data_IF_040089727851
#
_entry.id   IF_040089727851
#
_cell.length_a   1.000
_cell.length_b   1.000
_cell.length_c   1.000
_cell.angle_alpha   90.00
_cell.angle_beta   90.00
_cell.angle_gamma   90.00
#
_symmetry.space_group_name_H-M   'P 1'
#
loop_
_entity.id
_entity.type
_entity.pdbx_description
1 polymer ?
#
# COMPACT_ATOMS: atom_id res chain seq x y z
N UNK A 1 -25.61 9.85 49.48
CA UNK A 1 -24.38 9.36 48.45
C UNK A 1 -24.01 10.62 47.76
N UNK A 2 -22.60 11.20 47.27
CA UNK A 2 -22.43 11.83 46.17
C UNK A 2 -23.17 11.46 45.19
N UNK A 3 -23.30 12.04 44.38
CA UNK A 3 -23.81 11.64 42.68
C UNK A 3 -22.94 10.39 41.53
N UNK A 4 -23.34 9.79 41.44
CA UNK A 4 -22.50 8.98 40.56
C UNK A 4 -22.05 9.95 39.06
N UNK A 5 -20.47 10.34 39.27
CA UNK A 5 -20.04 11.12 38.26
C UNK A 5 -19.99 10.45 36.99
N UNK A 6 -20.71 11.46 35.97
CA UNK A 6 -20.54 10.79 34.45
C UNK A 6 -19.46 10.38 34.16
N UNK A 7 -18.62 9.41 32.88
CA UNK A 7 -17.67 9.16 32.47
C UNK A 7 -16.67 10.67 31.81
N UNK A 8 -17.52 11.45 31.21
CA UNK A 8 -17.25 12.85 31.21
C UNK A 8 -16.92 13.61 32.37
N UNK A 9 -17.44 13.53 33.27
CA UNK A 9 -17.08 14.10 34.45
C UNK A 9 -15.60 14.20 35.33
N UNK A 10 -15.57 12.18 35.37
CA UNK A 10 -14.39 11.82 35.85
C UNK A 10 -12.72 12.05 34.94
N UNK A 11 -12.91 12.14 33.75
CA UNK A 11 -12.26 12.44 32.98
C UNK A 11 -11.78 14.08 33.18
N UNK A 12 -12.94 15.14 33.12
CA UNK A 12 -12.63 16.30 33.47
C UNK A 12 -12.18 16.53 34.60
N UNK A 13 -12.41 15.58 35.65
CA UNK A 13 -12.03 15.99 37.42
C UNK A 13 -9.98 15.55 36.61
N UNK A 14 -9.35 14.41 36.33
CA UNK A 14 -8.60 13.80 35.83
C UNK A 14 -7.72 14.80 35.09
N UNK A 15 -7.97 15.58 34.30
CA UNK A 15 -7.69 16.67 33.37
C UNK A 15 -7.44 17.48 34.42
N UNK A 16 -8.22 18.30 35.16
CA UNK A 16 -7.70 19.02 36.38
C UNK A 16 -6.71 19.03 37.30
N UNK A 17 -6.52 17.58 37.68
CA UNK A 17 -5.39 16.87 38.47
C UNK A 17 -4.73 17.06 37.83
N UNK A 18 -4.57 16.86 36.21
CA UNK A 18 -3.12 16.57 35.85
C UNK A 18 -2.73 17.93 35.28
N UNK A 19 -3.49 19.13 35.86
CA UNK A 19 -3.02 20.59 35.45
C UNK A 19 -3.36 21.07 34.09
N UNK A 20 -3.88 19.98 33.27
CA UNK A 20 -4.15 20.54 31.73
C UNK A 20 -5.41 21.23 31.33
N UNK A 21 -6.60 21.13 32.44
CA UNK A 21 -7.46 21.93 32.49
C UNK A 21 -7.50 22.96 34.17
N UNK A 22 -8.13 23.99 33.49
CA UNK A 22 -8.54 24.85 35.02
C UNK A 22 -10.40 24.45 35.15
N UNK A 23 -10.43 24.18 36.65
CA UNK A 23 -11.90 24.45 36.77
C UNK A 23 -12.58 24.89 36.19
N UNK A 24 -12.81 26.15 36.18
CA UNK A 24 -13.10 27.09 35.41
C UNK A 24 -13.34 26.67 33.21
N UNK A 25 -12.54 26.38 33.12
CA UNK A 25 -12.36 25.85 31.68
C UNK A 25 -13.17 24.36 31.37
N UNK A 26 -13.14 23.39 32.50
CA UNK A 26 -14.23 22.39 32.69
C UNK A 26 -15.35 22.92 32.76
N UNK A 27 -16.07 23.72 33.41
CA UNK A 27 -17.31 24.33 34.17
C UNK A 27 -17.77 24.88 32.78
N UNK A 28 -17.24 25.56 32.24
CA UNK A 28 -17.43 25.93 30.75
C UNK A 28 -18.30 25.15 29.55
N UNK A 29 -16.93 23.82 29.17
CA UNK A 29 -17.28 22.64 28.87
C UNK A 29 -18.13 21.82 28.60
N UNK A 30 -18.57 21.46 30.46
CA UNK A 30 -19.73 20.85 30.87
C UNK A 30 -20.81 21.85 30.66
N UNK A 31 -21.23 22.74 30.35
CA UNK A 31 -22.34 23.42 30.42
C UNK A 31 -22.59 23.80 28.40
N UNK A 32 -21.25 23.61 27.66
CA UNK A 32 -21.72 23.65 26.65
C UNK A 32 -21.94 22.22 26.52
N UNK A 33 -22.10 20.76 27.01
CA UNK A 33 -22.00 19.60 26.57
C UNK A 33 -23.28 19.53 26.61
N UNK A 34 -24.15 20.12 27.70
CA UNK A 34 -25.29 19.79 27.84
C UNK A 34 -26.05 20.76 26.60
N UNK A 35 -25.86 21.91 26.65
CA UNK A 35 -26.22 22.92 25.15
C UNK A 35 -26.25 21.57 24.41
N UNK A 36 -25.30 21.28 23.47
CA UNK A 36 -25.18 20.97 22.61
C UNK A 36 -25.22 19.30 21.93
N UNK A 37 -25.54 18.67 23.43
CA UNK A 37 -25.09 17.02 23.16
C UNK A 37 -24.27 16.29 22.96
N UNK A 38 -23.29 17.37 23.01
CA UNK A 38 -21.79 16.53 21.97
C UNK A 38 -21.19 15.37 23.21
N UNK A 39 -20.35 14.81 22.76
CA UNK A 39 -18.87 14.19 23.75
C UNK A 39 -18.39 15.28 24.37
N UNK A 40 -18.00 15.13 25.97
CA UNK A 40 -16.80 16.04 26.23
C UNK A 40 -15.72 15.90 25.73
N UNK A 41 -15.44 14.87 25.30
CA UNK A 41 -13.82 14.48 24.80
C UNK A 41 -13.17 15.35 23.31
N UNK A 42 -14.57 14.93 22.71
CA UNK A 42 -14.95 15.87 21.04
C UNK A 42 -14.79 17.47 21.87
N UNK A 43 -14.81 17.98 22.91
CA UNK A 43 -15.52 19.28 22.90
C UNK A 43 -13.85 20.11 23.51
N UNK A 44 -13.10 19.17 24.13
CA UNK A 44 -11.50 19.41 24.47
C UNK A 44 -10.53 19.49 23.55
N UNK A 45 -10.88 18.56 22.41
CA UNK A 45 -10.16 17.96 21.31
C UNK A 45 -10.02 19.76 20.20
N UNK A 46 -11.75 19.80 19.83
CA UNK A 46 -12.04 20.83 19.27
C UNK A 46 -11.39 22.79 19.86
N UNK A 47 -11.41 22.58 20.95
CA UNK A 47 -10.91 23.92 21.77
C UNK A 47 -9.37 23.78 21.41
N UNK A 48 -8.88 22.37 21.52
CA UNK A 48 -6.96 22.22 21.77
C UNK A 48 -6.98 22.72 23.04
N UNK A 49 -7.00 22.38 24.02
CA UNK A 49 -6.89 22.95 25.07
C UNK A 49 -6.30 21.97 25.97
N UNK A 50 -5.68 20.71 25.43
CA UNK A 50 -5.10 19.34 25.86
C UNK A 50 -4.71 18.97 24.51
N UNK A 51 -3.21 18.17 24.67
CA UNK A 51 -3.24 17.55 23.76
C UNK A 51 -3.39 16.38 23.25
N UNK A 52 -3.95 15.62 22.11
CA UNK A 52 -4.18 14.23 22.53
C UNK A 52 -3.39 13.22 23.18
N UNK A 53 -2.35 13.52 23.16
CA UNK A 53 -1.35 12.77 23.68
C UNK A 53 -1.79 12.77 25.54
N UNK A 54 -1.91 13.86 25.79
CA UNK A 54 -2.21 13.49 27.04
C UNK A 54 -3.58 13.53 27.58
N UNK A 55 -4.28 13.75 27.01
CA UNK A 55 -5.91 13.20 26.65
C UNK A 55 -5.78 11.75 26.88
N UNK A 56 -4.84 11.35 26.33
CA UNK A 56 -4.91 9.88 26.34
C UNK A 56 -4.31 8.97 27.48
N UNK A 57 -3.61 9.96 28.04
CA UNK A 57 -2.50 9.33 29.28
C UNK A 57 -3.55 9.52 30.16
N UNK A 58 -4.43 10.53 30.81
CA UNK A 58 -5.58 10.81 31.37
C UNK A 58 -6.93 10.13 31.54
N UNK A 59 -7.03 9.92 30.48
CA UNK A 59 -8.27 8.88 30.00
C UNK A 59 -7.84 7.53 30.46
N UNK A 60 -6.56 6.81 29.99
CA UNK A 60 -6.44 5.25 30.24
C UNK A 60 -5.96 5.30 31.91
N UNK A 61 -5.57 6.78 32.92
CA UNK A 61 -5.51 6.17 34.29
C UNK A 61 -7.22 5.97 34.27
N UNK A 62 -8.41 6.81 34.10
CA UNK A 62 -9.46 7.05 34.71
C UNK A 62 -10.27 5.03 34.36
N UNK A 63 -9.75 5.08 33.11
CA UNK A 63 -10.41 3.37 32.33
C UNK A 63 -9.28 2.52 33.04
N UNK A 64 -8.54 2.66 33.65
CA UNK A 64 -8.15 1.49 33.56
C UNK A 64 -7.27 0.58 32.75
N UNK A 65 -6.78 1.54 32.21
CA UNK A 65 -6.58 0.78 30.48
C UNK A 65 -4.97 1.25 30.69
N UNK A 66 -3.74 0.29 30.33
CA UNK A 66 -2.51 1.25 29.96
C UNK A 66 -2.20 1.93 28.77
N UNK A 67 -1.99 3.61 28.52
CA UNK A 67 -1.67 4.52 27.83
C UNK A 67 0.08 3.51 26.78
N UNK A 68 -0.29 3.47 25.41
CA UNK A 68 0.78 3.02 24.75
C UNK A 68 1.05 4.18 23.21
N UNK A 69 2.39 4.29 23.37
CA UNK A 69 2.87 4.96 22.15
C UNK A 69 3.58 3.73 20.96
N UNK A 70 2.46 4.05 20.42
CA UNK A 70 2.91 3.20 18.95
C UNK A 70 4.24 3.73 18.08
N UNK A 71 4.49 4.52 17.99
CA UNK A 71 5.43 5.04 17.20
C UNK A 71 6.57 4.75 17.79
N UNK A 72 6.79 4.03 19.06
CA UNK A 72 7.83 3.16 19.53
C UNK A 72 8.06 1.98 19.18
N UNK A 73 7.07 1.03 18.70
CA UNK A 73 7.06 -0.04 18.76
C UNK A 73 6.71 -0.72 17.57
N UNK A 74 7.84 -1.89 17.21
CA UNK A 74 8.00 -2.53 15.64
C UNK A 74 6.63 -3.45 16.16
N UNK A 75 5.75 -3.85 15.17
CA UNK A 75 4.98 -4.71 15.60
C UNK A 75 5.18 -6.19 14.16
N UNK A 76 5.58 -7.13 14.78
CA UNK A 76 5.62 -8.23 13.69
C UNK A 76 4.81 -7.97 12.41
N UNK A 77 4.88 -8.36 11.61
CA UNK A 77 3.99 -9.02 10.37
C UNK A 77 2.77 -10.24 11.10
N UNK A 78 3.56 -10.68 11.21
CA UNK A 78 2.37 -11.95 12.11
C UNK A 78 1.26 -11.48 12.80
N UNK A 79 1.49 -10.44 13.69
CA UNK A 79 0.73 -10.13 14.86
C UNK A 79 -0.15 -8.95 14.03
N UNK A 80 0.17 -8.44 12.83
CA UNK A 80 -0.36 -7.30 11.98
C UNK A 80 -1.41 -8.32 11.04
N UNK A 81 -1.44 -9.46 10.23
CA UNK A 81 -2.02 -10.11 9.64
C UNK A 81 -3.35 -11.05 11.01
N UNK A 82 -3.36 -11.10 12.29
CA UNK A 82 -4.33 -11.58 13.11
C UNK A 82 -5.38 -10.89 12.63
N UNK A 83 -5.76 -9.53 12.08
CA UNK A 83 -6.69 -8.77 12.06
C UNK A 83 -6.95 -8.29 10.59
N UNK A 84 -8.11 -8.53 9.65
CA UNK A 84 -8.16 -7.59 9.00
C UNK A 84 -8.16 -6.41 9.04
N UNK A 85 -7.70 -5.65 7.82
CA UNK A 85 -7.27 -4.48 7.63
C UNK A 85 -8.46 -3.73 7.54
N UNK A 86 -9.49 -4.07 6.91
CA UNK A 86 -11.03 -3.33 7.43
C UNK A 86 -11.63 -3.11 8.75
N UNK A 87 -11.36 -4.26 9.11
CA UNK A 87 -11.62 -4.41 10.88
C UNK A 87 -10.65 -3.45 11.64
N UNK A 88 -9.38 -3.66 11.05
CA UNK A 88 -8.26 -2.33 12.14
C UNK A 88 -8.08 -0.99 11.55
N UNK A 89 -8.69 -0.77 10.56
CA UNK A 89 -9.40 0.20 10.38
C UNK A 89 -11.08 1.32 10.56
N UNK A 90 -11.60 0.28 10.38
CA UNK A 90 -13.30 0.55 10.71
C UNK A 90 -13.52 0.87 12.52
N UNK A 91 -12.89 0.32 13.20
CA UNK A 91 -12.87 -0.04 14.39
C UNK A 91 -11.88 1.07 15.24
N UNK A 92 -10.80 1.14 14.46
CA UNK A 92 -9.84 2.55 14.69
C UNK A 92 -8.84 1.32 15.87
N UNK A 93 -8.33 0.60 15.26
CA UNK A 93 -7.80 -1.09 16.41
C UNK A 93 -6.32 -1.16 15.47
N UNK A 94 -5.15 -1.15 15.88
CA UNK A 94 -3.97 -1.75 15.54
C UNK A 94 -3.86 -2.86 17.11
N UNK A 95 -3.65 -4.05 16.07
CA UNK A 95 -2.53 -5.45 17.00
C UNK A 95 -1.50 -4.99 17.40
N UNK A 96 -1.03 -5.02 18.33
CA UNK A 96 0.70 -4.66 19.00
C UNK A 96 1.29 -5.90 19.25
N UNK A 97 0.87 -6.74 19.56
CA UNK A 97 1.82 -7.89 20.11
C UNK A 97 0.79 -9.34 20.46
N UNK A 98 1.43 -10.53 20.69
CA UNK A 98 0.67 -11.79 20.75
C UNK A 98 1.95 -12.12 22.13
N UNK A 99 0.99 -12.65 23.19
CA UNK A 99 1.13 -13.72 24.09
C UNK A 99 0.58 -14.54 24.04
N UNK A 100 0.48 -16.23 23.56
CA UNK A 100 0.46 -17.35 23.77
C UNK A 100 -1.13 -17.31 23.06
N UNK A 101 -2.18 -17.16 23.88
CA UNK A 101 -3.93 -17.23 23.77
C UNK A 101 -3.94 -15.51 23.81
N UNK A 102 -3.70 -14.59 24.42
CA UNK A 102 -3.56 -12.86 24.52
C UNK A 102 -3.07 -12.24 23.08
N UNK A 103 -4.03 -11.59 22.59
CA UNK A 103 -3.57 -10.18 21.65
C UNK A 103 -3.79 -8.97 22.23
N UNK A 104 -2.92 -8.41 22.60
CA UNK A 104 -2.73 -6.73 23.11
C UNK A 104 -3.04 -6.18 22.14
N UNK A 105 -3.97 -5.52 22.16
CA UNK A 105 -4.73 -4.23 21.16
C UNK A 105 -4.57 -2.71 21.14
N UNK A 106 -3.92 -2.03 20.62
CA UNK A 106 -4.24 -0.54 20.45
C UNK A 106 -5.53 -0.15 20.27
N UNK A 107 -6.26 0.96 21.10
CA UNK A 107 -7.95 1.24 20.68
C UNK A 107 -7.55 2.73 20.69
N UNK A 108 -8.28 4.01 20.11
CA UNK A 108 -8.87 4.81 20.31
C UNK A 108 -9.88 4.96 21.24
N UNK A 109 -10.60 4.28 21.44
CA UNK A 109 -11.82 4.06 22.45
C UNK A 109 -12.01 2.96 22.86
N UNK A 110 -11.59 2.33 24.50
CA UNK A 110 -11.63 1.30 24.78
C UNK A 110 -12.84 1.07 25.23
N UNK A 111 -13.79 2.44 25.42
CA UNK A 111 -15.06 1.73 25.90
C UNK A 111 -15.90 0.93 24.85
N UNK A 112 -15.66 0.86 23.29
CA UNK A 112 -16.13 0.45 22.38
C UNK A 112 -16.08 -1.33 22.39
N UNK A 113 -16.82 -2.08 23.14
CA UNK A 113 -16.98 -3.21 23.80
C UNK A 113 -17.51 -4.33 22.56
N UNK A 114 -17.99 -3.90 21.44
CA UNK A 114 -18.36 -4.61 19.96
C UNK A 114 -17.45 -4.50 19.40
N UNK A 115 -16.33 -3.88 19.19
CA UNK A 115 -15.20 -3.65 18.63
C UNK A 115 -14.57 -4.55 19.45
N UNK A 116 -13.91 -4.85 20.65
CA UNK A 116 -13.70 -5.79 21.51
C UNK A 116 -13.60 -7.41 21.28
N UNK A 117 -15.00 -7.41 21.23
CA UNK A 117 -15.82 -8.65 20.89
C UNK A 117 -15.84 -8.92 19.79
N UNK A 118 -15.54 -7.85 18.60
CA UNK A 118 -15.59 -8.51 16.97
C UNK A 118 -14.00 -8.81 16.74
N UNK A 119 -13.00 -8.43 17.65
CA UNK A 119 -11.24 -8.77 17.56
C UNK A 119 -11.26 -10.17 18.21
N UNK A 120 -12.41 -10.46 19.73
CA UNK A 120 -12.47 -11.53 20.05
C UNK A 120 -12.52 -12.62 19.09
N UNK A 121 -13.74 -12.66 18.26
CA UNK A 121 -14.53 -13.53 17.50
C UNK A 121 -13.45 -13.82 16.32
N UNK A 122 -12.85 -12.89 15.62
CA UNK A 122 -12.43 -12.75 14.42
C UNK A 122 -10.98 -14.00 14.90
N UNK A 123 -10.26 -13.59 15.82
CA UNK A 123 -8.85 -13.71 16.19
C UNK A 123 -9.17 -15.29 16.76
N UNK A 124 -10.16 -15.22 17.62
CA UNK A 124 -10.44 -16.66 18.90
C UNK A 124 -9.54 -16.20 19.79
N UNK A 125 -8.61 -15.74 20.37
CA UNK A 125 -7.88 -15.01 21.41
C UNK A 125 -8.86 -14.48 22.40
N UNK A 126 -8.04 -14.46 23.69
CA UNK A 126 -8.56 -13.04 24.42
C UNK A 126 -7.73 -12.15 24.13
N UNK A 127 -8.83 -10.55 24.38
CA UNK A 127 -8.11 -9.67 24.07
C UNK A 127 -7.62 -8.34 25.12
N UNK A 128 -6.73 -7.97 25.12
CA UNK A 128 -6.25 -6.81 26.00
C UNK A 128 -5.99 -5.85 25.42
N UNK A 129 -7.15 -4.85 26.00
CA UNK A 129 -6.89 -3.45 25.51
C UNK A 129 -5.71 -2.54 26.11
N UNK A 130 -5.34 -1.72 25.41
CA UNK A 130 -4.27 -0.36 25.43
C UNK A 130 -5.32 0.45 24.74
N UNK A 131 -4.93 1.84 25.10
CA UNK A 131 -5.28 2.98 24.80
C UNK A 131 -4.42 3.58 24.13
N UNK A 132 -4.24 4.64 22.49
CA UNK A 132 -3.56 5.27 21.77
C UNK A 132 -4.75 6.22 21.11
N UNK A 133 -3.78 7.55 21.43
CA UNK A 133 -4.26 8.42 20.37
C UNK A 133 -5.44 8.20 18.78
N UNK A 134 -5.77 8.54 18.11
CA UNK A 134 -6.45 8.30 16.76
C UNK A 134 -5.50 8.21 15.87
N UNK A 135 -4.80 9.49 16.28
CA UNK A 135 -3.50 9.73 15.42
C UNK A 135 -2.90 9.05 15.29
N UNK A 136 -1.95 8.36 16.36
CA UNK A 136 -1.08 7.05 16.34
C UNK A 136 -1.53 6.10 15.62
N UNK A 137 -2.83 5.75 16.08
CA UNK A 137 -3.50 4.33 15.61
C UNK A 137 -3.51 4.26 13.56
N UNK A 138 -4.19 5.79 13.52
CA UNK A 138 -4.06 6.16 11.70
C UNK A 138 -2.62 5.91 11.48
N UNK A 139 -2.24 6.57 11.56
CA UNK A 139 -0.44 6.53 11.24
C UNK A 139 0.07 5.03 11.38
N UNK A 140 0.03 4.30 12.70
CA UNK A 140 0.62 3.02 12.58
C UNK A 140 0.28 1.94 11.51
N UNK A 141 -1.59 2.23 11.50
CA UNK A 141 -2.26 1.26 10.57
C UNK A 141 -1.29 1.82 8.91
N UNK A 142 -1.42 2.97 8.60
CA UNK A 142 -0.90 3.31 7.46
C UNK A 142 0.53 3.18 7.14
N UNK A 143 1.81 3.10 8.47
CA UNK A 143 2.84 2.47 8.14
C UNK A 143 2.92 1.26 8.64
N UNK A 144 2.08 -0.10 8.71
CA UNK A 144 1.83 -1.18 8.62
C UNK A 144 1.63 -1.74 7.29
N UNK A 145 0.39 -0.85 6.72
CA UNK A 145 0.00 -0.97 5.32
C UNK A 145 0.97 -0.69 4.06
N UNK A 146 2.03 0.22 4.72
CA UNK A 146 3.23 0.59 3.81
C UNK A 146 4.45 -0.44 3.70
N UNK A 147 4.54 -1.10 4.95
CA UNK A 147 5.27 -2.26 4.84
C UNK A 147 5.24 -3.69 4.49
N UNK A 148 3.45 -3.71 4.13
CA UNK A 148 3.34 -5.28 3.85
C UNK A 148 2.91 -4.92 2.04
N UNK A 149 3.53 -4.25 1.67
CA UNK A 149 3.96 -3.79 0.09
C UNK A 149 2.81 -2.29 -0.56
N UNK A 150 3.59 -1.72 -0.35
CA UNK A 150 2.90 -0.22 -1.01
C UNK A 150 1.84 -0.63 -1.72
N UNK A 151 0.53 -0.32 -1.16
CA UNK A 151 -0.12 -0.35 -2.09
C UNK A 151 -0.58 0.62 -2.73
N UNK A 152 -0.93 0.20 -4.38
CA UNK A 152 -1.13 1.43 -4.82
C UNK A 152 -2.32 2.39 -5.11
N UNK A 153 -2.89 2.27 -4.03
CA UNK A 153 -3.70 3.07 -3.10
C UNK A 153 -2.71 4.06 -2.37
N UNK A 154 -2.05 4.06 -1.72
CA UNK A 154 -1.01 4.56 -0.98
C UNK A 154 -0.10 5.51 -1.81
N UNK A 155 0.14 5.46 -2.98
CA UNK A 155 1.41 6.29 -3.96
C UNK A 155 -0.08 6.60 -4.37
N UNK A 156 -1.38 6.61 -4.83
CA UNK A 156 -2.24 7.35 -5.22
C UNK A 156 -2.42 8.26 -4.35
N UNK A 157 -2.55 8.31 -3.14
CA UNK A 157 -2.89 9.24 -1.73
C UNK A 157 -1.86 10.28 -1.82
N UNK A 158 -0.46 9.65 -1.76
CA UNK A 158 1.05 10.64 -1.39
C UNK A 158 0.85 11.32 -2.88
N UNK A 159 0.50 11.22 -4.15
CA UNK A 159 0.77 11.90 -5.49
C UNK A 159 -0.38 13.10 -5.15
N UNK A 160 -1.75 12.45 -4.59
CA UNK A 160 -3.08 13.41 -4.62
C UNK A 160 -2.32 14.78 -3.50
N UNK A 161 -1.88 14.06 -2.41
CA UNK A 161 -1.16 14.86 -1.24
C UNK A 161 -0.57 15.80 -1.33
N UNK A 162 0.91 15.31 -2.40
CA UNK A 162 1.62 16.40 -2.57
C UNK A 162 0.82 16.93 -3.84
N UNK A 163 0.30 18.10 -4.01
CA UNK A 163 -0.56 19.13 -4.56
C UNK A 163 0.72 18.96 -6.29
N UNK A 164 0.09 18.77 -6.99
CA UNK A 164 1.16 19.46 -8.49
C UNK A 164 1.08 20.71 -8.59
N UNK A 165 1.65 21.40 -8.11
CA UNK A 165 1.89 22.74 -8.10
C UNK A 165 3.14 22.79 -8.13
N UNK A 166 4.28 22.48 -9.02
CA UNK A 166 5.36 22.70 -9.61
C UNK A 166 5.11 22.07 -10.90
N UNK A 167 5.09 23.58 -11.80
CA UNK A 167 4.90 23.74 -12.63
C UNK A 167 6.31 22.89 -12.97
N UNK A 168 7.38 22.97 -12.54
CA UNK A 168 8.46 22.40 -12.83
C UNK A 168 9.50 21.31 -12.16
N UNK A 169 8.64 20.08 -11.99
CA UNK A 169 9.34 19.03 -11.85
C UNK A 169 10.30 18.75 -13.20
N UNK A 170 11.48 19.22 -12.97
CA UNK A 170 12.75 19.28 -13.50
C UNK A 170 12.57 18.09 -14.14
N UNK A 171 12.23 18.22 -15.51
CA UNK A 171 12.68 16.89 -16.54
C UNK A 171 14.11 16.31 -16.67
N UNK A 172 15.09 17.24 -16.40
CA UNK A 172 16.52 16.94 -16.12
C UNK A 172 17.08 16.00 -15.18
N UNK A 173 16.59 15.61 -14.15
CA UNK A 173 16.77 14.60 -12.82
C UNK A 173 16.72 13.21 -12.99
N UNK A 174 15.72 12.70 -14.36
CA UNK A 174 15.69 11.71 -14.72
C UNK A 174 16.94 10.93 -15.73
N UNK A 175 18.00 11.21 -15.25
CA UNK A 175 19.14 10.88 -15.69
C UNK A 175 20.17 10.24 -15.01
N UNK A 176 19.41 8.65 -14.19
CA UNK A 176 19.70 8.17 -12.99
C UNK A 176 19.96 6.71 -14.68
N UNK A 177 21.22 6.59 -14.04
CA UNK A 177 21.91 5.60 -15.15
C UNK A 177 20.81 4.45 -15.60
N UNK A 178 21.70 3.33 -16.42
CA UNK A 178 21.06 2.45 -17.36
C UNK A 178 21.19 1.18 -16.39
N UNK A 179 21.01 0.88 -14.99
CA UNK A 179 21.25 0.08 -13.84
C UNK A 179 19.95 -1.06 -14.01
N UNK A 180 20.81 -2.57 -14.43
CA UNK A 180 19.40 -3.65 -14.37
C UNK A 180 18.71 -3.44 -12.79
N UNK A 181 17.37 -3.05 -12.99
CA UNK A 181 16.61 -2.75 -12.31
C UNK A 181 16.50 -3.95 -11.03
N UNK A 182 16.61 -3.59 -10.32
CA UNK A 182 16.49 -4.90 -9.44
C UNK A 182 15.24 -4.41 -8.25
N UNK A 183 14.19 -4.64 -8.68
CA UNK A 183 13.00 -4.64 -7.86
C UNK A 183 12.67 -4.85 -6.41
N UNK A 184 14.09 -5.48 -6.11
CA UNK A 184 14.02 -6.01 -4.93
C UNK A 184 14.18 -5.48 -3.86
N UNK A 185 14.89 -4.33 -4.37
CA UNK A 185 15.47 -3.22 -3.35
C UNK A 185 14.18 -2.03 -3.31
N UNK A 186 13.40 -1.85 -3.98
CA UNK A 186 12.20 -1.00 -3.62
C UNK A 186 11.48 -0.89 -2.48
N UNK A 187 11.32 -1.80 -1.74
CA UNK A 187 10.94 -2.01 -0.65
C UNK A 187 11.74 -1.01 0.89
N UNK A 188 12.53 -1.02 0.41
CA UNK A 188 13.67 0.23 1.58
C UNK A 188 13.87 1.27 1.28
N UNK A 189 14.20 1.43 0.17
CA UNK A 189 14.24 3.12 -0.57
C UNK A 189 13.28 4.02 -0.49
N UNK A 190 13.15 5.13 0.84
CA UNK A 190 12.52 5.97 1.50
C UNK A 190 12.50 7.47 0.16
N UNK A 191 14.01 6.91 -0.85
CA UNK A 191 14.11 8.22 -1.64
C UNK A 191 13.40 8.64 -2.86
N UNK A 192 12.75 7.65 -3.36
CA UNK A 192 12.23 7.18 -4.78
C UNK A 192 11.32 8.45 -5.42
N UNK A 193 11.09 8.68 -5.81
CA UNK A 193 10.21 9.99 -6.72
C UNK A 193 8.99 8.97 -7.08
N UNK A 194 7.64 9.13 -6.79
CA UNK A 194 6.00 8.05 -6.46
C UNK A 194 5.61 7.61 -7.80
N UNK A 195 6.28 8.41 -8.88
CA UNK A 195 6.20 7.96 -10.40
C UNK A 195 7.49 6.96 -10.38
N UNK A 196 8.41 6.39 -9.76
CA UNK A 196 9.24 5.29 -10.22
C UNK A 196 8.65 4.20 -9.74
N UNK A 197 8.50 4.44 -8.22
CA UNK A 197 7.28 3.57 -7.63
C UNK A 197 6.49 2.94 -8.20
N UNK A 198 5.41 3.84 -8.37
CA UNK A 198 4.36 3.08 -9.20
C UNK A 198 4.53 2.26 -10.60
N UNK A 199 5.70 2.53 -11.24
CA UNK A 199 5.55 2.18 -12.55
C UNK A 199 6.46 0.44 -12.00
N UNK A 200 7.03 0.86 -10.79
CA UNK A 200 7.72 -0.61 -10.83
C UNK A 200 6.72 -1.55 -10.30
N UNK A 201 5.80 -1.10 -9.31
CA UNK A 201 4.91 -1.72 -8.37
C UNK A 201 3.92 -2.44 -9.75
N UNK A 202 3.74 -1.69 -11.20
CA UNK A 202 2.76 -2.32 -11.89
C UNK A 202 3.81 -3.50 -12.39
N UNK A 203 4.81 -3.68 -12.44
CA UNK A 203 5.56 -4.76 -13.25
C UNK A 203 5.78 -5.86 -12.11
N UNK A 204 6.22 -5.19 -11.02
CA UNK A 204 5.97 -6.25 -9.71
C UNK A 204 4.81 -7.22 -9.65
N UNK A 205 3.48 -6.32 -9.75
CA UNK A 205 2.42 -7.05 -9.46
C UNK A 205 2.03 -7.82 -10.75
N UNK A 206 2.22 -7.49 -12.14
CA UNK A 206 1.94 -8.10 -13.60
C UNK A 206 2.83 -9.60 -13.24
N UNK A 207 4.68 -9.54 -12.60
CA UNK A 207 5.24 -10.73 -12.70
C UNK A 207 4.57 -11.58 -11.41
N UNK A 208 4.31 -11.34 -10.53
CA UNK A 208 3.51 -11.90 -9.29
C UNK A 208 2.12 -12.29 -9.64
N UNK A 209 1.41 -11.76 -10.33
CA UNK A 209 -0.23 -12.05 -11.11
C UNK A 209 0.32 -13.38 -12.28
N UNK A 210 1.24 -13.76 -12.49
CA UNK A 210 2.00 -14.19 -13.77
C UNK A 210 1.51 -13.81 -14.80
N UNK A 211 1.04 -12.44 -15.46
CA UNK A 211 0.59 -12.05 -16.45
C UNK A 211 1.53 -12.04 -17.59
N UNK A 212 1.16 -12.30 -18.77
CA UNK A 212 1.49 -12.01 -19.99
C UNK A 212 1.71 -11.23 -20.46
N UNK A 213 1.35 -9.87 -20.20
CA UNK A 213 0.76 -8.46 -20.72
C UNK A 213 0.57 -7.30 -20.10
N UNK A 214 0.91 -5.96 -19.62
CA UNK A 214 0.54 -5.26 -19.32
C UNK A 214 -0.17 -4.20 -20.10
N UNK A 215 -1.08 -3.78 -19.68
CA UNK A 215 -1.87 -2.39 -20.87
C UNK A 215 -2.28 -1.77 -19.54
N UNK A 216 -1.99 -0.44 -20.14
CA UNK A 216 -2.14 1.11 -19.58
C UNK A 216 -2.60 1.55 -20.83
N UNK A 217 -4.08 2.16 -20.49
CA UNK A 217 -4.53 2.63 -21.50
C UNK A 217 -5.41 4.04 -21.31
N UNK A 218 -5.01 4.70 -22.13
CA UNK A 218 -5.26 6.60 -21.91
C UNK A 218 -7.11 6.37 -22.19
N UNK A 219 -7.61 7.17 -21.62
CA UNK A 219 -8.96 7.17 -21.45
C UNK A 219 -9.29 9.04 -21.24
N UNK A 220 -10.46 9.47 -22.15
CA UNK A 220 -10.63 10.90 -21.94
C UNK A 220 -10.47 11.93 -20.08
N UNK A 221 -11.26 10.67 -19.08
CA UNK A 221 -11.25 11.19 -18.35
C UNK A 221 -10.50 10.33 -16.56
N UNK A 222 -9.49 9.28 -17.36
CA UNK A 222 -9.33 8.02 -16.75
C UNK A 222 -7.76 7.08 -17.71
N UNK A 223 -6.84 6.42 -16.68
CA UNK A 223 -6.58 5.79 -17.46
C UNK A 223 -7.04 4.25 -16.80
N UNK A 224 -6.93 3.11 -17.19
CA UNK A 224 -7.37 2.10 -17.68
C UNK A 224 -6.13 1.00 -17.39
N UNK A 225 -6.02 0.37 -16.27
CA UNK A 225 -5.06 -0.84 -16.00
C UNK A 225 -5.30 -2.31 -16.31
N UNK A 226 -4.92 -3.00 -16.86
CA UNK A 226 -5.17 -4.72 -16.77
C UNK A 226 -3.76 -5.66 -17.23
N UNK A 227 -4.39 -6.51 -16.97
CA UNK A 227 -3.39 -7.62 -16.65
C UNK A 227 -3.83 -8.43 -18.02
N UNK A 228 -3.05 -9.17 -18.33
CA UNK A 228 -3.47 -10.04 -19.25
C UNK A 228 -3.67 -11.40 -18.54
N UNK A 229 -3.66 -12.40 -18.15
CA UNK A 229 -3.57 -14.09 -16.88
C UNK A 229 -4.22 -14.82 -18.09
N UNK A 230 -3.52 -15.79 -17.85
CA UNK A 230 -4.09 -16.92 -19.01
C UNK A 230 -4.83 -16.83 -19.77
N UNK A 231 -4.42 -15.30 -20.77
CA UNK A 231 -5.02 -15.30 -21.87
C UNK A 231 -6.58 -14.30 -21.23
N UNK A 232 -6.54 -14.37 -20.41
CA UNK A 232 -7.69 -13.45 -19.95
C UNK A 232 -7.49 -11.70 -19.67
N UNK A 233 -8.03 -10.94 -20.11
CA UNK A 233 -8.19 -9.66 -19.57
C UNK A 233 -8.42 -9.30 -17.98
N UNK A 234 -7.68 -8.95 -17.07
CA UNK A 234 -8.33 -8.60 -15.64
C UNK A 234 -7.59 -7.30 -15.52
N UNK A 235 -9.48 -6.43 -15.16
CA UNK A 235 -9.09 -5.38 -14.97
C UNK A 235 -8.02 -5.04 -13.45
N UNK A 236 -7.37 -3.66 -13.02
CA UNK A 236 -6.80 -3.47 -11.89
C UNK A 236 -7.03 -1.68 -11.26
N UNK A 237 -6.74 -1.52 -10.34
CA UNK A 237 -6.92 -0.64 -10.04
C UNK A 237 -5.80 0.30 -10.56
N UNK A 238 -5.95 1.20 -11.54
CA UNK A 238 -5.57 2.28 -12.43
C UNK A 238 -5.03 3.17 -11.80
N UNK A 239 -3.95 3.70 -11.93
CA UNK A 239 -2.72 5.12 -11.54
C UNK A 239 -3.84 6.53 -12.11
N UNK A 240 -3.57 7.16 -11.26
CA UNK A 240 -4.63 8.62 -11.58
C UNK A 240 -4.38 8.86 -12.56
N UNK A 241 -5.36 9.41 -13.34
CA UNK A 241 -4.73 10.52 -14.52
C UNK A 241 -3.46 11.20 -15.19
N UNK A 242 -3.71 11.97 -14.02
CA UNK A 242 -3.02 13.16 -13.96
C UNK A 242 -1.04 12.98 -14.22
N UNK A 243 -0.87 11.19 -13.24
CA UNK A 243 0.22 10.43 -13.94
C UNK A 243 0.55 9.92 -15.08
N UNK A 244 -0.08 10.37 -16.28
CA UNK A 244 -0.33 9.48 -16.79
C UNK A 244 1.22 10.03 -17.95
N UNK A 245 1.10 11.52 -18.22
CA UNK A 245 2.33 11.46 -18.70
C UNK A 245 3.73 10.91 -18.18
N UNK A 246 4.21 10.92 -16.62
CA UNK A 246 4.92 10.61 -16.09
C UNK A 246 5.36 9.39 -15.79
N UNK A 247 4.23 8.32 -16.43
CA UNK A 247 4.26 7.20 -16.10
C UNK A 247 4.73 6.50 -17.39
N UNK A 248 4.43 7.38 -18.79
CA UNK A 248 5.02 7.30 -19.99
C UNK A 248 6.68 7.48 -20.00
N UNK A 249 6.73 8.49 -19.72
CA UNK A 249 8.31 8.78 -19.72
C UNK A 249 8.86 8.02 -19.29
N UNK A 250 8.89 7.53 -17.43
CA UNK A 250 9.26 6.12 -16.93
C UNK A 250 9.54 5.40 -17.73
N UNK A 251 8.30 4.32 -18.30
CA UNK A 251 8.88 3.52 -19.39
C UNK A 251 9.62 3.75 -20.37
N UNK A 252 9.41 5.12 -21.21
CA UNK A 252 10.27 5.36 -21.74
C UNK A 252 11.95 5.29 -21.81
N UNK A 253 12.32 5.69 -20.54
CA UNK A 253 13.54 5.94 -19.68
C UNK A 253 13.88 4.55 -19.33
N UNK A 254 12.83 3.51 -18.44
CA UNK A 254 13.60 1.81 -18.70
C UNK A 254 13.74 1.23 -20.11
N UNK A 255 13.00 1.47 -21.27
CA UNK A 255 13.08 0.96 -21.94
C UNK A 255 14.10 1.72 -23.63
N UNK A 256 14.94 2.51 -22.80
CA UNK A 256 15.62 3.61 -23.72
C UNK A 256 15.09 4.12 -25.01
N UNK A 257 13.83 4.35 -25.13
CA UNK A 257 12.90 5.04 -26.13
C UNK A 257 13.33 6.63 -25.89
N UNK A 258 12.72 7.27 -27.15
CA UNK A 258 12.38 8.73 -27.25
C UNK A 258 11.76 9.60 -26.41
N UNK A 259 12.02 10.08 -25.50
CA UNK A 259 10.65 10.51 -24.75
C UNK A 259 10.10 11.68 -25.39
N UNK A 260 10.87 12.35 -26.23
CA UNK A 260 9.85 13.53 -26.73
C UNK A 260 9.52 13.32 -27.96
N UNK A 261 9.66 12.33 -28.75
CA UNK A 261 8.62 11.90 -29.52
C UNK A 261 7.26 11.17 -29.14
N UNK A 262 6.49 11.28 -29.30
CA UNK A 262 5.02 10.83 -29.14
C UNK A 262 4.13 10.57 -29.90
N UNK A 263 4.38 10.76 -30.94
CA UNK A 263 3.41 11.24 -32.37
C UNK A 263 3.82 9.63 -33.13
N UNK A 264 4.80 8.89 -33.39
CA UNK A 264 5.32 7.67 -33.66
C UNK A 264 4.77 6.74 -32.74
N UNK A 265 4.76 5.42 -33.43
CA UNK A 265 4.93 4.01 -32.64
C UNK A 265 6.28 4.09 -31.80
N UNK A 266 6.35 3.39 -30.89
CA UNK A 266 8.12 2.71 -30.07
C UNK A 266 8.28 2.02 -29.55
N UNK A 267 9.11 1.03 -30.19
CA UNK A 267 9.59 -0.42 -29.43
C UNK A 267 10.81 -0.46 -28.70
N UNK A 268 10.61 -1.40 -27.51
CA UNK A 268 11.89 -0.85 -26.61
C UNK A 268 11.87 -2.40 -25.93
N UNK A 269 12.67 -2.71 -25.27
CA UNK A 269 13.08 -3.87 -24.29
C UNK A 269 13.48 -3.33 -23.54
N UNK A 270 13.36 -3.77 -22.12
CA UNK A 270 13.51 -3.64 -20.57
C UNK A 270 13.81 -5.10 -19.83
N UNK A 271 14.72 -5.04 -18.95
CA UNK A 271 15.34 -6.35 -17.90
C UNK A 271 14.81 -5.59 -16.35
N UNK A 272 14.37 -6.60 -16.37
CA UNK A 272 13.84 -6.54 -14.27
C UNK A 272 14.19 -7.39 -13.88
N UNK A 273 14.29 -7.63 -12.34
CA UNK A 273 14.76 -8.84 -11.49
C UNK A 273 13.85 -8.61 -10.60
N UNK A 274 12.99 -9.36 -9.93
CA UNK A 274 11.60 -10.00 -9.12
C UNK A 274 12.40 -11.30 -8.75
N UNK A 275 12.61 -11.40 -7.21
CA UNK A 275 12.73 -12.45 -6.34
C UNK A 275 13.94 -13.18 -6.79
N UNK A 276 15.19 -12.24 -6.92
CA UNK A 276 16.29 -13.07 -7.39
C UNK A 276 15.69 -13.82 -9.58
N UNK A 277 14.69 -13.70 -10.07
CA UNK A 277 14.98 -13.98 -10.95
C UNK A 277 14.64 -12.99 -12.23
N UNK A 278 15.49 -12.94 -13.08
CA UNK A 278 15.54 -12.23 -14.47
C UNK A 278 14.41 -12.03 -15.11
N UNK A 279 13.66 -11.37 -15.92
CA UNK A 279 12.85 -10.92 -17.16
C UNK A 279 12.49 -9.96 -18.00
N UNK A 280 12.31 -10.41 -18.72
CA UNK A 280 12.82 -9.88 -19.96
C UNK A 280 11.02 -9.27 -20.28
N UNK A 281 11.19 -7.90 -20.49
CA UNK A 281 10.21 -7.28 -21.02
C UNK A 281 9.92 -6.39 -22.49
N UNK A 282 8.93 -6.60 -23.23
CA UNK A 282 9.09 -5.99 -24.65
C UNK A 282 8.09 -4.72 -24.53
N UNK A 283 8.52 -3.81 -24.53
CA UNK A 283 7.67 -2.73 -24.77
C UNK A 283 6.88 -1.96 -25.57
N UNK A 284 6.09 -1.92 -25.91
CA UNK A 284 5.43 -0.89 -26.92
C UNK A 284 4.38 0.05 -26.61
N UNK A 285 4.75 1.21 -27.33
CA UNK A 285 4.25 2.53 -26.69
C UNK A 285 3.57 2.96 -27.92
N UNK A 286 2.41 3.23 -27.84
CA UNK A 286 1.72 3.77 -29.14
C UNK A 286 0.86 4.75 -29.44
N UNK A 287 0.83 6.09 -29.80
CA UNK A 287 0.16 6.99 -30.12
C UNK A 287 -1.52 6.62 -30.07
N UNK A 288 -2.41 7.96 -29.07
CA UNK A 288 -3.87 7.46 -29.05
C UNK A 288 -4.28 8.57 -28.88
N UNK A 289 -5.96 9.14 -28.46
CA UNK A 289 -6.46 10.23 -28.96
C UNK A 289 -5.71 11.03 -27.21
N UNK A 290 -5.83 10.37 -26.36
CA UNK A 290 -5.50 10.64 -25.05
C UNK A 290 -4.86 10.34 -23.98
N UNK A 291 -3.68 10.31 -25.67
CA UNK A 291 -1.97 10.32 -25.25
C UNK A 291 -1.47 8.92 -25.25
N UNK A 292 -0.46 8.17 -24.73
CA UNK A 292 0.15 7.08 -25.47
C UNK A 292 -0.57 5.79 -24.75
N UNK A 293 -0.62 4.66 -25.37
CA UNK A 293 -1.05 3.84 -24.95
C UNK A 293 0.05 2.53 -24.72
N UNK A 294 0.78 1.77 -23.89
CA UNK A 294 1.57 1.37 -23.06
C UNK A 294 1.25 -0.41 -23.18
N UNK A 295 1.80 -0.71 -23.37
CA UNK A 295 1.96 -2.74 -23.39
C UNK A 295 3.15 -3.19 -23.08
N UNK A 296 3.58 -3.79 -22.21
CA UNK A 296 4.28 -4.65 -21.49
C UNK A 296 3.88 -5.89 -21.85
N UNK A 297 4.95 -6.83 -22.58
CA UNK A 297 5.02 -8.32 -23.11
C UNK A 297 6.12 -8.95 -21.81
N UNK A 298 5.31 -9.32 -20.86
CA UNK A 298 6.71 -10.39 -20.05
C UNK A 298 7.13 -11.27 -20.32
N UNK A 299 7.90 -11.63 -20.54
CA UNK A 299 8.92 -12.85 -21.09
C UNK A 299 9.66 -13.51 -19.72
N UNK A 300 9.03 -14.65 -19.49
CA UNK A 300 10.15 -15.67 -18.35
C UNK A 300 11.00 -16.08 -19.26
N UNK A 301 12.46 -16.03 -18.92
CA UNK A 301 13.00 -16.87 -19.76
C UNK A 301 13.69 -17.99 -19.10
N UNK A 302 12.94 -18.02 -17.91
CA UNK A 302 13.15 -19.82 -17.07
C UNK A 302 12.19 -20.98 -17.90
N UNK A 303 11.05 -20.26 -18.72
CA UNK A 303 10.36 -20.95 -19.12
C UNK A 303 10.56 -21.53 -20.59
N UNK A 304 11.91 -20.79 -21.16
CA UNK A 304 12.44 -21.30 -22.13
C UNK A 304 12.92 -22.31 -22.08
N UNK A 305 12.97 -23.05 -21.05
CA UNK A 305 13.80 -24.42 -21.46
C UNK A 305 12.55 -25.43 -21.44
N UNK A 306 11.95 -25.43 -22.06
CA UNK A 306 11.29 -26.35 -22.69
C UNK A 306 12.20 -27.46 -23.64
N UNK A 307 12.91 -28.71 -22.81
CA UNK A 307 13.67 -29.48 -23.40
C UNK A 307 12.66 -30.43 -24.44
N UNK A 308 13.80 -30.45 -25.82
CA UNK A 308 12.55 -31.08 -26.66
C UNK A 308 11.94 -32.75 -26.46
N UNK A 309 12.43 -33.17 -25.24
CA UNK A 309 11.79 -34.17 -24.95
C UNK A 309 10.52 -34.18 -23.96
N UNK A 310 10.23 -32.91 -23.83
CA UNK A 310 9.24 -32.31 -23.09
C UNK A 310 7.91 -31.73 -24.09
N UNK A 311 8.20 -32.02 -25.60
CA UNK A 311 6.93 -31.50 -26.22
C UNK A 311 6.12 -32.58 -26.18
N UNK A 312 6.23 -33.55 -25.84
CA UNK A 312 5.30 -35.16 -25.85
C UNK A 312 5.28 -35.80 -27.60
N UNK A 313 6.33 -35.27 -28.10
CA UNK A 313 6.70 -36.50 -28.87
C UNK A 313 6.45 -37.85 -28.28
N UNK A 314 6.37 -38.64 -29.55
CA UNK A 314 5.89 -40.13 -29.26
C UNK A 314 7.91 -40.41 -29.51
N UNK A 315 8.46 -41.74 -28.90
CA UNK A 315 9.92 -41.94 -28.45
C UNK A 315 10.45 -41.83 -29.68
N UNK A 316 9.95 -42.79 -30.73
CA UNK A 316 10.46 -42.73 -32.59
C UNK A 316 10.18 -41.34 -32.92
N UNK A 317 9.03 -40.53 -33.47
CA UNK A 317 9.63 -38.99 -33.65
C UNK A 317 10.60 -38.49 -32.82
N UNK A 318 10.89 -38.56 -31.43
CA UNK A 318 11.12 -37.46 -31.37
C UNK A 318 13.11 -38.09 -31.53
N UNK A 319 13.00 -39.39 -31.54
CA UNK A 319 14.53 -39.51 -32.33
C UNK A 319 14.99 -39.42 -33.66
N UNK A 320 14.35 -39.21 -34.53
CA UNK A 320 13.76 -38.93 -35.69
C UNK A 320 14.35 -37.21 -35.65
N UNK A 321 13.33 -36.52 -35.15
CA UNK A 321 13.70 -35.36 -35.29
C UNK A 321 15.09 -35.08 -34.75
N UNK A 322 15.77 -35.29 -33.82
CA UNK A 322 16.80 -35.37 -32.93
C UNK A 322 17.88 -35.75 -33.60
N UNK A 323 17.54 -36.63 -34.17
CA UNK A 323 18.36 -36.70 -35.64
C UNK A 323 19.04 -36.22 -36.50
N UNK A 324 17.82 -35.55 -37.33
CA UNK A 324 17.80 -34.17 -38.35
C UNK A 324 18.45 -32.71 -37.89
N UNK A 325 17.77 -32.68 -36.44
CA UNK A 325 18.28 -31.26 -35.73
C UNK A 325 19.83 -31.22 -35.62
N UNK A 326 20.40 -32.45 -35.18
CA UNK A 326 22.05 -32.62 -34.82
C UNK A 326 22.58 -32.47 -36.07
N UNK A 327 21.88 -33.03 -37.55
CA UNK A 327 22.65 -32.85 -39.06
C UNK A 327 23.31 -31.52 -38.81
N UNK A 328 24.58 -31.85 -39.71
CA UNK A 328 25.72 -30.41 -40.19
C UNK A 328 24.94 -29.44 -41.10
N UNK A 329 23.57 -29.55 -41.24
CA UNK A 329 23.75 -29.18 -42.75
C UNK A 329 22.16 -29.45 -42.90
N UNK A 330 20.89 -28.64 -43.34
CA UNK A 330 19.70 -29.49 -43.45
C UNK A 330 18.67 -28.38 -43.42
N UNK A 331 17.41 -28.32 -44.32
CA UNK A 331 16.45 -27.23 -44.09
C UNK A 331 15.12 -28.58 -43.03
N UNK A 332 14.86 -28.19 -42.19
CA UNK A 332 13.60 -28.54 -41.53
C UNK A 332 12.57 -27.82 -41.10
N UNK A 333 11.24 -28.36 -42.51
CA UNK A 333 9.96 -27.31 -42.21
C UNK A 333 9.28 -27.82 -41.12
N UNK A 334 8.93 -27.06 -39.75
CA UNK A 334 7.89 -27.62 -39.25
C UNK A 334 6.58 -26.64 -39.56
#
# INVERSE_FOLDING_TARGET
>A
MPPVKSFGERIADALVEDGLLTTKQVGELLEQQKREGTRFIKLVTEKSYVSEQDLTVSMGRVLNVPPINLARIVISPEVADLLPKEISQNHKIVPVSRLENKLFIAMSDPLNVLAVDDVKRITKMEVSTMIASEKAITDKLNSLNSAKGGSMEDIINDAQKKGVDDENTDIENVKEAIEDVSLDHLAASSEEAPVIKLANIIVMQAIKDRASDVHIEPFERTLRLRYRVDGVLIDATPPPKQLQLALISRFKIMSSLDIAERRLPQDGRMRVRVGGKDYDLRVSIMPTVHGEKIVLRVLDKSNLSASLDKLGLDPDTFKQFKHAVDAPHGLILV
#
